data_IF_096208176154
#
_entry.id   IF_096208176154
#
_cell.length_a   1.000
_cell.length_b   1.000
_cell.length_c   1.000
_cell.angle_alpha   90.00
_cell.angle_beta   90.00
_cell.angle_gamma   90.00
#
_symmetry.space_group_name_H-M   'P 1'
#
loop_
_entity.id
_entity.type
_entity.pdbx_description
1 polymer ?
#
# COMPACT_ATOMS: atom_id res chain seq x y z
N UNK A 1 -12.23 15.26 5.08
CA UNK A 1 -11.15 16.49 6.10
C UNK A 1 -9.76 16.73 5.76
N UNK A 2 -9.28 17.49 4.87
CA UNK A 2 -7.89 17.40 4.36
C UNK A 2 -7.17 18.13 5.17
N UNK A 3 -5.94 17.21 5.90
CA UNK A 3 -4.93 17.99 6.55
C UNK A 3 -3.74 17.86 6.14
N UNK A 4 -4.32 19.72 5.64
CA UNK A 4 -2.83 20.39 4.84
C UNK A 4 -2.21 20.55 6.04
N UNK A 5 -1.00 20.11 6.36
CA UNK A 5 -0.13 20.55 7.71
C UNK A 5 0.64 21.55 6.90
N UNK A 6 1.18 22.96 7.38
CA UNK A 6 2.47 23.85 6.33
C UNK A 6 3.41 23.35 6.87
N UNK A 7 4.38 23.45 6.70
CA UNK A 7 6.14 22.91 7.34
C UNK A 7 6.07 23.65 8.44
N UNK A 8 5.93 24.46 8.74
CA UNK A 8 5.74 25.15 10.36
C UNK A 8 4.48 24.75 11.25
N UNK A 9 3.59 23.94 11.11
CA UNK A 9 2.50 23.24 11.71
C UNK A 9 3.56 22.12 12.29
N UNK A 10 4.13 21.42 11.09
CA UNK A 10 4.86 20.04 11.32
C UNK A 10 6.67 20.71 12.29
N UNK A 11 6.86 21.79 12.68
CA UNK A 11 7.58 21.99 13.57
C UNK A 11 7.07 22.10 14.99
N UNK A 12 6.11 21.79 15.01
CA UNK A 12 5.09 21.99 16.27
C UNK A 12 4.61 20.56 16.44
N UNK A 13 4.90 19.91 16.52
CA UNK A 13 4.19 18.14 16.53
C UNK A 13 4.25 17.99 17.89
N UNK A 14 3.63 17.71 18.16
CA UNK A 14 3.03 17.16 19.94
C UNK A 14 2.33 15.90 19.56
N UNK A 15 3.49 14.76 20.00
CA UNK A 15 2.98 13.39 19.76
C UNK A 15 1.58 12.98 20.22
N UNK A 16 1.13 13.32 21.72
CA UNK A 16 -0.07 13.31 22.29
C UNK A 16 -0.81 13.50 21.59
N UNK A 17 -1.25 14.87 21.17
CA UNK A 17 -2.28 15.39 20.72
C UNK A 17 -2.43 15.32 19.52
N UNK A 18 -1.19 14.89 18.45
CA UNK A 18 -1.45 14.01 16.96
C UNK A 18 -1.71 13.02 17.20
N UNK A 19 -1.64 12.48 17.76
CA UNK A 19 -2.12 10.92 18.05
C UNK A 19 -3.62 10.73 18.41
N UNK A 20 -4.03 11.70 19.47
CA UNK A 20 -5.87 11.76 19.78
C UNK A 20 -6.46 12.32 18.39
N UNK A 21 -5.76 13.32 17.60
CA UNK A 21 -6.32 13.94 16.24
C UNK A 21 -6.38 12.76 15.12
N UNK A 22 -5.20 11.79 14.90
CA UNK A 22 -5.11 11.10 14.05
C UNK A 22 -6.51 9.35 14.34
N UNK A 23 -6.44 8.97 15.41
CA UNK A 23 -7.17 8.45 16.05
C UNK A 23 -8.73 8.76 15.77
N UNK A 24 -9.16 10.11 16.36
CA UNK A 24 -10.34 10.39 15.97
C UNK A 24 -10.63 10.81 13.97
N UNK A 25 -9.59 10.84 13.33
CA UNK A 25 -9.86 11.32 12.22
C UNK A 25 -10.11 9.49 11.91
N UNK A 26 -9.29 8.43 12.21
CA UNK A 26 -9.56 6.93 11.71
C UNK A 26 -10.67 6.48 12.23
N UNK A 27 -11.09 7.18 13.15
CA UNK A 27 -12.80 6.94 13.41
C UNK A 27 -13.96 7.57 12.69
N UNK A 28 -13.52 8.47 12.54
CA UNK A 28 -14.43 9.61 12.11
C UNK A 28 -14.68 9.26 10.98
N UNK A 29 -13.57 9.22 9.26
CA UNK A 29 -13.29 8.63 8.22
C UNK A 29 -13.25 7.11 7.61
N UNK A 30 -12.99 6.19 8.52
CA UNK A 30 -12.66 5.22 8.41
C UNK A 30 -11.51 5.03 7.22
N UNK A 31 -10.46 5.81 7.09
CA UNK A 31 -9.79 5.66 6.16
C UNK A 31 -8.36 5.34 6.95
N UNK A 32 -7.91 4.15 6.46
CA UNK A 32 -6.90 3.83 7.16
C UNK A 32 -5.44 3.80 6.10
N UNK A 33 -5.63 3.88 4.77
CA UNK A 33 -4.54 4.44 3.95
C UNK A 33 -4.26 5.53 4.30
N UNK A 34 -4.97 6.57 4.50
CA UNK A 34 -4.47 7.73 5.19
C UNK A 34 -3.94 8.13 5.96
N UNK A 35 -4.83 7.03 7.37
CA UNK A 35 -3.99 6.86 8.38
C UNK A 35 -2.58 6.67 8.43
N UNK A 36 -2.26 5.27 7.39
CA UNK A 36 -0.96 5.28 7.45
C UNK A 36 -0.19 5.78 7.04
N UNK A 37 -0.71 6.57 6.15
CA UNK A 37 -0.05 7.65 5.24
C UNK A 37 0.62 8.68 5.84
N UNK A 38 -0.34 9.27 7.18
CA UNK A 38 0.24 10.23 8.28
C UNK A 38 1.41 9.95 8.95
N UNK A 39 1.19 8.39 9.08
CA UNK A 39 2.35 7.83 10.00
C UNK A 39 3.59 7.67 9.71
N UNK A 40 3.59 7.56 8.43
CA UNK A 40 4.81 7.32 7.34
C UNK A 40 5.23 8.87 7.06
N UNK A 41 4.44 10.02 6.85
CA UNK A 41 4.94 11.49 7.29
C UNK A 41 5.67 11.69 8.17
N UNK A 42 5.04 11.58 9.05
CA UNK A 42 5.33 12.19 10.27
C UNK A 42 7.11 11.66 10.77
N UNK A 43 6.91 10.01 10.49
CA UNK A 43 8.60 9.88 10.47
C UNK A 43 9.15 10.34 9.16
N UNK A 44 8.61 10.54 8.38
CA UNK A 44 9.92 11.56 7.22
C UNK A 44 9.87 12.26 8.08
N UNK A 45 8.95 13.55 8.48
CA UNK A 45 9.12 14.66 8.94
C UNK A 45 10.36 14.50 9.87
N UNK A 46 10.51 13.83 11.03
CA UNK A 46 10.98 13.27 12.15
C UNK A 46 12.77 13.65 11.47
N UNK A 47 13.00 12.60 10.22
CA UNK A 47 14.17 12.59 10.09
C UNK A 47 14.59 14.02 9.01
N UNK A 48 13.87 14.58 8.79
CA UNK A 48 14.18 16.02 8.02
C UNK A 48 14.05 17.04 9.03
N UNK A 49 13.01 17.12 10.01
CA UNK A 49 13.33 18.28 11.11
C UNK A 49 13.59 18.25 12.41
N UNK A 50 14.79 19.05 12.53
CA UNK A 50 15.08 18.95 13.98
C UNK A 50 14.22 19.11 15.11
N UNK A 51 13.31 19.59 14.91
CA UNK A 51 11.99 20.07 16.10
C UNK A 51 11.21 19.32 16.03
N UNK A 52 11.06 18.26 14.96
CA UNK A 52 10.00 17.54 15.29
C UNK A 52 10.29 16.14 16.12
N UNK A 53 9.26 15.88 17.04
CA UNK A 53 9.55 15.07 17.87
C UNK A 53 9.22 13.79 17.32
N UNK A 54 10.19 12.49 17.93
CA UNK A 54 9.73 11.00 16.85
C UNK A 54 8.32 10.82 17.32
N UNK A 55 7.82 10.35 16.32
CA UNK A 55 6.62 9.26 16.36
C UNK A 55 6.83 7.97 17.72
N UNK A 56 5.95 8.27 18.75
CA UNK A 56 5.86 7.28 19.36
C UNK A 56 5.28 5.78 19.16
N UNK A 57 6.04 4.80 19.16
CA UNK A 57 4.83 3.67 19.07
C UNK A 57 3.87 3.20 19.83
N UNK A 58 4.14 3.42 21.12
CA UNK A 58 3.17 3.15 22.16
C UNK A 58 1.59 3.74 22.26
N UNK A 59 1.67 5.15 21.32
CA UNK A 59 0.50 6.01 20.86
C UNK A 59 -0.34 5.36 20.03
N UNK A 60 0.03 4.80 19.25
CA UNK A 60 -0.60 3.95 17.48
C UNK A 60 -0.39 2.54 17.59
N UNK A 61 0.53 1.38 18.71
CA UNK A 61 0.43 0.64 18.52
C UNK A 61 -1.09 -0.56 18.00
N UNK A 62 -2.22 0.29 19.36
CA UNK A 62 -3.07 -0.78 18.76
C UNK A 62 -3.69 -0.47 17.78
N UNK A 63 -3.88 1.03 17.14
CA UNK A 63 -4.47 0.96 16.04
C UNK A 63 -3.74 0.29 14.54
N UNK A 64 -2.46 0.32 14.69
CA UNK A 64 -1.64 -0.39 13.52
C UNK A 64 -1.77 -2.07 13.50
N UNK A 65 -2.01 -2.53 14.83
CA UNK A 65 -2.15 -4.10 14.90
C UNK A 65 -3.42 -4.26 14.27
N UNK A 66 -4.75 -3.74 14.64
CA UNK A 66 -5.89 -3.81 14.03
C UNK A 66 -5.86 -3.59 12.85
N UNK A 67 -5.82 -2.50 12.23
CA UNK A 67 -5.51 -2.45 10.71
C UNK A 67 -4.36 -4.15 9.83
N UNK A 68 -3.33 -4.29 10.33
CA UNK A 68 -2.83 -5.24 10.09
C UNK A 68 -2.81 -6.83 10.12
N UNK A 69 -3.84 -7.05 11.39
CA UNK A 69 -4.64 -8.29 11.71
C UNK A 69 -6.12 -7.97 10.44
N UNK A 70 -6.25 -7.19 10.57
CA UNK A 70 -7.47 -7.65 9.48
C UNK A 70 -7.28 -8.71 7.96
N UNK A 71 -8.21 -9.67 7.98
CA UNK A 71 -7.84 -10.88 7.25
C UNK A 71 -7.54 -10.54 5.64
N UNK A 72 -8.61 -9.58 4.90
CA UNK A 72 -8.02 -8.54 3.85
C UNK A 72 -7.03 -7.67 3.35
N UNK A 73 -5.90 -8.20 3.26
CA UNK A 73 -4.60 -7.77 2.93
C UNK A 73 -4.43 -7.14 1.67
N UNK A 74 -4.67 -5.37 1.76
CA UNK A 74 -4.88 -4.77 0.43
C UNK A 74 -3.33 -4.40 0.25
N UNK A 75 -3.18 -3.56 -1.14
CA UNK A 75 -2.32 -3.39 -1.75
C UNK A 75 -1.24 -2.39 -1.09
N UNK A 76 -1.98 -1.14 -0.19
CA UNK A 76 -1.71 -0.16 0.61
C UNK A 76 -0.97 -0.51 1.90
N UNK A 77 -1.41 -1.52 2.48
CA UNK A 77 -1.29 -1.91 3.42
C UNK A 77 0.39 -2.91 3.23
N UNK A 78 0.63 -3.46 2.25
CA UNK A 78 1.93 -4.19 1.66
C UNK A 78 2.75 -2.67 1.61
N UNK A 79 2.57 -1.53 1.16
CA UNK A 79 3.30 -0.25 0.94
C UNK A 79 3.98 0.52 2.18
N UNK A 80 3.44 0.75 3.33
CA UNK A 80 3.62 0.71 4.98
C UNK A 80 3.92 -0.26 5.45
N UNK A 81 4.20 -1.82 5.13
CA UNK A 81 4.61 -2.51 6.13
C UNK A 81 5.60 -2.61 6.41
N UNK A 82 6.83 -2.08 5.72
CA UNK A 82 8.24 -1.93 6.28
C UNK A 82 8.89 -0.95 6.81
N UNK A 83 7.77 0.16 6.54
CA UNK A 83 8.26 1.68 6.84
C UNK A 83 7.64 1.66 8.18
N UNK A 84 6.61 1.04 8.68
CA UNK A 84 5.73 1.12 10.14
C UNK A 84 6.35 -0.57 10.97
N UNK A 85 7.75 -1.06 10.10
CA UNK A 85 7.83 -1.91 11.07
C UNK A 85 8.15 -1.85 12.67
N UNK A 86 8.98 -0.81 13.46
CA UNK A 86 8.93 -0.56 14.47
C UNK A 86 7.62 -0.15 15.08
N UNK A 87 6.20 -0.41 14.91
CA UNK A 87 5.28 -0.96 15.80
C UNK A 87 5.20 -2.32 15.96
N UNK A 88 5.87 -3.20 15.08
CA UNK A 88 5.67 -4.35 15.47
C UNK A 88 6.21 -5.01 16.74
N UNK A 89 5.92 -5.80 18.00
CA UNK A 89 6.75 -6.57 18.40
C UNK A 89 7.21 -8.02 17.49
N UNK A 90 8.33 -8.73 18.16
CA UNK A 90 8.92 -9.27 17.25
C UNK A 90 7.83 -10.71 16.74
N UNK A 91 7.08 -10.89 17.92
CA UNK A 91 6.42 -11.97 17.32
C UNK A 91 5.34 -11.29 16.44
N UNK A 92 4.56 -10.34 16.43
CA UNK A 92 3.48 -10.28 15.68
C UNK A 92 4.79 -9.60 13.98
N UNK A 93 5.22 -9.49 13.77
CA UNK A 93 6.78 -9.20 12.68
C UNK A 93 6.59 -10.13 12.53
N UNK A 94 7.12 -11.51 13.00
CA UNK A 94 6.78 -12.75 11.94
C UNK A 94 5.41 -13.11 11.66
N UNK A 95 4.92 -13.06 12.18
CA UNK A 95 3.52 -13.36 11.83
C UNK A 95 2.96 -12.56 10.41
N UNK A 96 3.28 -11.52 10.74
CA UNK A 96 2.53 -10.37 9.53
C UNK A 96 3.86 -10.46 8.28
N UNK A 97 4.63 -10.57 8.61
CA UNK A 97 6.22 -11.20 7.57
C UNK A 97 5.73 -12.16 6.53
N UNK A 98 4.97 -13.74 7.09
CA UNK A 98 5.11 -14.59 6.77
C UNK A 98 3.22 -14.10 5.60
N UNK A 99 2.35 -13.35 6.05
CA UNK A 99 0.85 -13.34 5.77
C UNK A 99 1.39 -12.24 4.52
N UNK A 100 2.59 -11.33 4.86
CA UNK A 100 3.19 -10.54 3.44
C UNK A 100 3.45 -11.48 2.54
N UNK A 101 4.59 -12.07 2.60
CA UNK A 101 4.57 -13.33 1.65
C UNK A 101 3.44 -13.54 1.06
N UNK A 102 2.67 -14.73 1.76
CA UNK A 102 1.62 -15.38 1.09
C UNK A 102 0.88 -14.18 -0.02
N UNK A 103 0.65 -12.85 0.17
CA UNK A 103 -0.08 -11.80 -0.45
C UNK A 103 0.61 -11.58 -1.71
N UNK A 104 1.79 -11.53 -1.67
CA UNK A 104 3.20 -11.41 -2.59
C UNK A 104 2.52 -12.85 -3.73
N UNK A 105 2.95 -13.87 -3.13
CA UNK A 105 2.64 -15.27 -4.04
C UNK A 105 1.14 -14.87 -4.64
N UNK A 106 0.41 -14.55 -4.14
CA UNK A 106 -0.74 -14.56 -4.79
C UNK A 106 -0.86 -13.24 -5.82
N UNK A 107 -0.61 -12.34 -5.32
CA UNK A 107 -0.58 -10.87 -6.88
C UNK A 107 0.15 -11.26 -7.34
N UNK A 108 1.48 -12.18 -7.24
CA UNK A 108 2.78 -13.01 -8.41
C UNK A 108 1.67 -14.09 -9.62
N UNK A 109 0.78 -14.79 -8.76
CA UNK A 109 -0.12 -15.75 -9.49
C UNK A 109 -1.21 -15.04 -10.88
N UNK A 110 -1.83 -14.24 -10.03
CA UNK A 110 -2.50 -13.41 -10.43
C UNK A 110 -2.05 -12.49 -11.66
N UNK A 111 -0.96 -11.68 -11.72
CA UNK A 111 -0.09 -11.34 -12.46
C UNK A 111 0.30 -12.06 -13.51
N UNK A 112 1.18 -13.16 -13.50
CA UNK A 112 0.78 -14.33 -14.53
C UNK A 112 -0.40 -14.54 -15.03
N UNK A 113 -0.97 -15.04 -14.33
CA UNK A 113 -2.39 -15.25 -15.43
C UNK A 113 -3.08 -14.26 -16.28
N UNK A 114 -2.93 -12.91 -15.73
CA UNK A 114 -3.45 -11.96 -16.39
C UNK A 114 -2.50 -11.54 -17.59
N UNK A 115 -1.05 -11.86 -17.74
CA UNK A 115 -0.34 -11.93 -18.13
C UNK A 115 -0.52 -13.32 -19.33
N UNK A 116 -1.20 -13.95 -19.12
CA UNK A 116 -0.98 -15.31 -20.26
C UNK A 116 -2.72 -15.32 -20.67
N UNK A 117 -3.93 -14.28 -20.19
CA UNK A 117 -5.03 -13.91 -20.75
C UNK A 117 -4.48 -13.19 -21.76
N UNK A 118 -4.13 -11.78 -21.23
CA UNK A 118 -3.45 -10.65 -22.91
C UNK A 118 -2.92 -11.52 -23.58
N UNK A 119 -1.68 -12.70 -23.78
CA UNK A 119 -1.50 -13.32 -24.80
C UNK A 119 -2.25 -14.16 -25.54
N UNK A 120 -3.24 -14.76 -24.78
CA UNK A 120 -4.03 -15.31 -25.07
C UNK A 120 -4.98 -14.50 -26.40
N UNK A 121 -5.45 -13.75 -25.50
CA UNK A 121 -6.36 -12.27 -26.27
C UNK A 121 -5.30 -11.86 -27.23
N UNK A 122 -4.73 -11.62 -27.56
CA UNK A 122 -3.65 -11.06 -28.56
C UNK A 122 -3.41 -12.10 -29.76
N UNK A 123 -3.44 -13.45 -29.50
CA UNK A 123 -2.88 -14.43 -30.35
C UNK A 123 -4.68 -14.43 -31.14
N UNK A 124 -5.50 -14.56 -29.78
CA UNK A 124 -7.18 -14.96 -30.75
C UNK A 124 -7.18 -13.19 -31.92
N UNK A 125 -6.93 -11.88 -31.49
CA UNK A 125 -7.15 -11.22 -32.38
C UNK A 125 -6.13 -11.17 -33.62
N UNK A 126 -4.88 -11.60 -33.78
CA UNK A 126 -3.87 -11.76 -34.69
C UNK A 126 -4.72 -13.12 -35.55
N UNK A 127 -4.81 -13.84 -34.94
CA UNK A 127 -5.82 -15.14 -35.68
C UNK A 127 -6.92 -14.72 -36.44
N UNK A 128 -8.06 -13.86 -35.74
CA UNK A 128 -8.87 -12.94 -36.66
C UNK A 128 -8.74 -12.18 -37.45
N UNK A 129 -7.24 -11.24 -37.24
CA UNK A 129 -7.15 -10.48 -38.28
C UNK A 129 -6.78 -10.83 -39.49
N UNK A 130 -6.09 -12.28 -39.65
CA UNK A 130 -5.62 -13.04 -40.69
C UNK A 130 -6.87 -14.00 -41.18
N UNK A 131 -8.17 -13.90 -40.69
CA UNK A 131 -9.13 -14.81 -41.25
C UNK A 131 -10.06 -14.05 -41.98
N UNK A 132 -9.82 -12.33 -41.70
CA UNK A 132 -11.02 -11.65 -41.71
C UNK A 132 -10.61 -10.57 -43.19
N UNK A 133 -9.00 -10.78 -43.32
CA UNK A 133 -8.58 -9.89 -44.84
C UNK A 133 -7.66 -10.81 -45.09
N UNK A 134 -8.60 -11.90 -46.05
CA UNK A 134 -7.41 -12.85 -46.50
C UNK A 134 -6.79 -12.10 -47.88
N UNK A 135 -6.25 -10.57 -48.28
CA UNK A 135 -5.86 -10.64 -49.62
C UNK A 135 -3.97 -10.34 -49.15
N UNK A 136 -3.51 -11.49 -50.00
CA UNK A 136 -2.31 -11.48 -50.53
C UNK A 136 -1.33 -12.32 -51.15
N UNK A 137 -2.12 -13.77 -50.74
CA UNK A 137 -1.81 -14.87 -51.09
C UNK A 137 -2.68 -15.18 -52.68
N UNK A 138 -1.63 -14.21 -53.66
CA UNK A 138 -1.79 -14.26 -55.22
C UNK A 138 -0.30 -14.73 -55.65
N UNK A 139 -0.02 -16.18 -55.80
CA UNK A 139 1.24 -16.22 -56.60
C UNK A 139 2.28 -15.99 -56.93
N UNK A 140 3.37 -16.42 -56.61
CA UNK A 140 4.92 -16.43 -57.65
C UNK A 140 5.20 -17.81 -57.61
N UNK A 141 4.58 -17.94 -59.15
CA UNK A 141 5.16 -19.00 -59.80
C UNK A 141 6.51 -19.00 -59.92
#
# INVERSE_FOLDING_TARGET
MYLIVSPNQLGYFKPETTARRLKTFLQAESDEARFLAYLDFIQICHKLFVKVAPLKPALYQKEVDTIYRRPDWTPYMAFYFEKLSVFFHKDTWVYLLKKYQLYQRQFLVCLLFLQAERKRIKSWLRWHLILTNPVGYKNSS
#
